data_IF_443753979131
#
_entry.id   IF_443753979131
#
_cell.length_a   1.000
_cell.length_b   1.000
_cell.length_c   1.000
_cell.angle_alpha   90.00
_cell.angle_beta   90.00
_cell.angle_gamma   90.00
#
_symmetry.space_group_name_H-M   'P 1'
#
loop_
_entity.id
_entity.type
_entity.pdbx_description
1 polymer ?
#
# COMPACT_ATOMS: atom_id res chain seq x y z
N UNK A 1 50.66 4.19 -46.82
CA UNK A 1 49.15 5.25 -47.61
C UNK A 1 48.53 4.23 -48.17
N UNK A 2 46.95 4.70 -47.72
CA UNK A 2 45.80 4.58 -48.41
C UNK A 2 45.78 4.20 -49.95
N UNK A 3 45.34 3.39 -50.49
CA UNK A 3 44.98 3.52 -52.00
C UNK A 3 44.27 5.34 -52.65
N UNK A 4 44.90 4.94 -54.00
CA UNK A 4 44.40 6.64 -54.40
C UNK A 4 42.82 6.11 -55.02
N UNK A 5 42.22 6.93 -54.37
CA UNK A 5 40.71 7.16 -54.41
C UNK A 5 39.22 7.12 -52.99
N UNK A 6 40.08 6.92 -52.08
CA UNK A 6 39.54 6.88 -50.80
C UNK A 6 39.60 8.36 -50.42
N UNK A 7 38.02 8.65 -50.66
CA UNK A 7 38.07 10.54 -49.64
C UNK A 7 37.85 10.36 -48.59
N UNK A 8 39.19 11.02 -48.02
CA UNK A 8 39.05 11.41 -46.63
C UNK A 8 37.80 12.13 -46.12
N UNK A 9 37.31 11.71 -44.84
CA UNK A 9 35.93 12.31 -43.90
C UNK A 9 36.81 12.81 -42.72
N UNK A 10 36.78 14.11 -42.36
CA UNK A 10 37.76 14.81 -41.10
C UNK A 10 36.40 15.09 -40.50
N UNK A 11 36.33 15.30 -39.25
CA UNK A 11 35.66 15.53 -37.77
C UNK A 11 35.86 16.66 -37.60
N UNK A 12 35.68 18.16 -37.79
CA UNK A 12 35.98 19.07 -37.29
C UNK A 12 35.24 19.48 -36.37
N UNK A 13 36.13 19.44 -34.93
CA UNK A 13 35.47 20.18 -33.40
C UNK A 13 36.26 20.53 -33.32
N UNK A 14 35.01 21.99 -33.35
CA UNK A 14 35.38 23.81 -32.74
C UNK A 14 34.76 23.40 -31.24
N UNK A 15 35.95 23.99 -30.38
CA UNK A 15 35.37 24.37 -28.81
C UNK A 15 33.76 25.04 -29.02
N UNK A 16 33.17 24.46 -27.88
CA UNK A 16 31.68 24.68 -28.27
C UNK A 16 31.07 25.51 -27.09
N UNK A 17 30.66 25.09 -25.93
CA UNK A 17 30.83 25.59 -24.73
C UNK A 17 31.92 25.72 -24.07
N UNK A 18 32.06 26.86 -22.81
CA UNK A 18 32.83 26.73 -21.75
C UNK A 18 32.84 25.73 -21.02
N UNK A 19 33.33 25.40 -19.89
CA UNK A 19 33.66 24.61 -19.11
C UNK A 19 33.69 25.00 -17.63
N UNK A 20 34.87 25.66 -17.48
CA UNK A 20 35.34 25.53 -16.33
C UNK A 20 35.80 27.60 -16.06
N UNK A 21 36.14 27.96 -14.80
CA UNK A 21 35.61 29.41 -14.49
C UNK A 21 36.57 29.90 -15.24
N UNK A 22 38.05 29.53 -15.37
CA UNK A 22 38.75 30.11 -15.98
C UNK A 22 38.57 30.62 -17.55
N UNK A 23 37.85 29.82 -17.98
CA UNK A 23 37.49 30.12 -19.51
C UNK A 23 36.33 30.87 -19.59
N UNK A 24 35.47 30.84 -18.74
CA UNK A 24 34.46 32.42 -18.73
C UNK A 24 35.23 33.66 -17.96
N UNK A 25 36.29 34.07 -17.41
CA UNK A 25 37.13 35.03 -16.72
C UNK A 25 37.25 35.18 -17.97
N UNK A 26 38.02 34.60 -18.84
CA UNK A 26 38.86 35.21 -20.00
C UNK A 26 38.50 35.23 -21.30
N UNK A 27 36.62 35.45 -21.23
CA UNK A 27 35.68 36.07 -22.40
C UNK A 27 35.80 37.14 -22.08
N UNK A 28 36.44 37.76 -23.73
CA UNK A 28 37.30 39.02 -23.97
C UNK A 28 35.95 40.39 -24.38
N UNK A 29 35.62 41.34 -23.45
CA UNK A 29 34.18 41.79 -23.80
C UNK A 29 34.56 43.66 -24.78
N UNK A 30 35.96 43.57 -24.82
CA UNK A 30 36.34 44.92 -25.69
C UNK A 30 37.90 44.82 -25.97
N UNK A 31 38.44 44.96 -27.29
CA UNK A 31 39.29 45.15 -27.53
C UNK A 31 39.81 46.80 -27.59
N UNK A 32 40.96 47.68 -27.00
CA UNK A 32 41.05 48.85 -26.93
C UNK A 32 41.69 49.50 -28.33
N UNK A 33 41.94 50.69 -28.63
CA UNK A 33 42.88 51.00 -29.81
C UNK A 33 44.29 51.02 -29.54
N UNK A 34 44.91 51.40 -28.09
CA UNK A 34 46.25 50.67 -27.67
C UNK A 34 47.00 49.02 -27.97
N UNK A 35 45.68 48.40 -27.87
CA UNK A 35 45.97 46.39 -27.91
C UNK A 35 45.47 46.41 -27.23
N UNK A 36 45.04 46.71 -25.92
CA UNK A 36 44.61 46.14 -24.70
C UNK A 36 43.95 45.59 -24.53
N UNK A 37 43.22 44.18 -24.03
CA UNK A 37 41.98 43.83 -23.92
C UNK A 37 41.47 43.78 -22.27
N UNK A 38 39.99 44.05 -22.75
CA UNK A 38 39.10 44.08 -21.16
C UNK A 38 38.43 42.86 -21.52
N UNK A 39 39.01 41.48 -20.57
CA UNK A 39 38.15 40.59 -19.66
C UNK A 39 37.13 40.48 -19.20
N UNK A 40 35.97 39.80 -19.11
CA UNK A 40 35.30 39.53 -17.96
C UNK A 40 35.98 39.77 -16.76
N UNK A 41 37.03 39.01 -16.49
CA UNK A 41 37.19 39.11 -14.50
C UNK A 41 38.30 40.72 -14.63
N UNK A 42 38.04 41.29 -15.42
CA UNK A 42 38.93 42.77 -15.53
C UNK A 42 37.25 43.66 -14.71
N UNK A 43 36.05 43.44 -14.90
CA UNK A 43 34.55 44.00 -14.46
C UNK A 43 34.02 43.22 -13.64
N UNK A 44 34.10 41.58 -13.25
CA UNK A 44 33.37 40.89 -12.82
C UNK A 44 33.75 39.98 -11.87
N UNK A 45 33.21 38.96 -11.02
CA UNK A 45 33.86 38.29 -10.61
C UNK A 45 33.28 37.02 -11.39
N UNK A 46 33.57 35.67 -11.24
CA UNK A 46 33.24 34.48 -11.96
C UNK A 46 33.62 33.46 -10.56
N UNK A 47 32.44 32.53 -10.21
CA UNK A 47 32.71 31.48 -9.54
C UNK A 47 31.49 30.49 -10.25
N UNK A 48 31.60 29.81 -9.55
CA UNK A 48 30.98 28.42 -9.42
C UNK A 48 29.90 28.86 -8.11
N UNK A 49 29.04 29.16 -7.82
CA UNK A 49 27.90 29.45 -6.97
C UNK A 49 26.64 28.44 -8.05
N UNK A 50 25.48 29.25 -6.64
CA UNK A 50 23.87 28.32 -6.76
C UNK A 50 23.22 29.29 -8.00
N UNK A 51 22.22 28.64 -8.10
CA UNK A 51 20.87 29.08 -9.17
C UNK A 51 20.51 30.44 -8.23
N UNK A 52 19.52 29.67 -7.56
CA UNK A 52 19.17 31.12 -6.40
C UNK A 52 19.66 30.88 -4.80
N UNK A 53 19.41 31.83 -4.49
CA UNK A 53 19.92 32.34 -2.75
C UNK A 53 18.92 32.55 -2.34
N UNK A 54 17.17 32.84 -2.82
CA UNK A 54 16.08 32.84 -1.71
C UNK A 54 16.15 32.05 -0.74
N UNK A 55 16.68 30.64 -0.99
CA UNK A 55 16.21 29.41 0.27
C UNK A 55 17.49 28.66 0.66
N UNK A 56 17.70 28.45 1.77
CA UNK A 56 18.70 27.43 2.15
C UNK A 56 17.92 25.89 3.32
N UNK A 57 19.02 25.37 3.21
CA UNK A 57 18.18 23.91 3.78
C UNK A 57 19.33 23.31 4.56
N UNK A 58 18.84 23.80 6.00
CA UNK A 58 20.10 22.86 6.78
C UNK A 58 19.40 22.01 7.86
N UNK A 59 19.82 20.83 8.63
CA UNK A 59 19.72 20.11 9.23
C UNK A 59 20.14 19.98 10.55
N UNK A 60 19.83 20.06 12.10
CA UNK A 60 20.14 20.43 12.86
C UNK A 60 21.57 21.03 13.03
N UNK A 61 21.45 22.65 12.23
CA UNK A 61 22.90 23.23 11.79
C UNK A 61 23.76 23.48 10.94
N UNK A 62 23.73 21.59 10.04
CA UNK A 62 24.61 21.74 9.25
C UNK A 62 23.89 21.86 7.93
N UNK A 63 24.57 22.29 6.63
CA UNK A 63 24.25 22.63 5.16
C UNK A 63 23.49 21.13 4.95
N UNK A 64 22.74 21.48 4.63
CA UNK A 64 21.76 20.30 4.07
C UNK A 64 21.14 20.24 2.56
N UNK A 65 21.63 19.23 1.84
CA UNK A 65 20.51 19.23 0.18
C UNK A 65 19.23 18.87 0.50
N UNK A 66 17.80 18.93 0.44
CA UNK A 66 17.05 18.47 0.66
C UNK A 66 16.41 17.38 -0.82
N UNK A 67 15.94 16.57 -0.68
CA UNK A 67 15.22 15.97 -1.77
C UNK A 67 13.85 15.47 -1.54
N UNK A 68 12.92 15.90 -2.46
CA UNK A 68 11.73 15.88 -1.83
C UNK A 68 11.40 14.49 -2.62
N UNK A 69 10.29 13.20 -2.56
CA UNK A 69 9.91 12.48 -3.10
C UNK A 69 8.41 12.00 -3.05
N UNK A 70 7.80 12.29 -4.31
CA UNK A 70 6.61 11.89 -4.30
C UNK A 70 5.92 11.02 -5.19
N UNK A 71 4.95 10.14 -4.82
CA UNK A 71 4.55 8.75 -5.07
C UNK A 71 3.64 8.96 -5.84
N UNK A 72 3.84 8.29 -7.08
CA UNK A 72 2.59 7.97 -8.12
C UNK A 72 1.34 7.82 -7.85
N UNK A 73 0.46 7.65 -8.17
CA UNK A 73 -0.98 7.56 -7.73
C UNK A 73 -1.43 5.86 -7.97
N UNK A 74 -0.65 4.86 -8.75
CA UNK A 74 -0.71 3.37 -8.98
C UNK A 74 -0.12 3.14 -8.25
N UNK A 75 1.02 3.60 -7.81
CA UNK A 75 2.73 2.69 -7.26
C UNK A 75 1.75 2.81 -5.91
N UNK A 76 2.67 1.47 -5.19
CA UNK A 76 2.80 0.96 -3.85
C UNK A 76 4.60 1.58 -2.88
N UNK A 77 3.42 2.96 -1.95
CA UNK A 77 5.02 3.65 -1.09
C UNK A 77 5.57 3.07 -0.26
N UNK A 78 5.62 1.66 0.44
CA UNK A 78 6.87 0.59 0.95
C UNK A 78 6.96 0.01 -0.13
N UNK A 79 7.10 -0.32 -1.64
CA UNK A 79 8.06 -0.48 -2.27
C UNK A 79 8.71 0.51 -2.67
N UNK A 80 8.28 1.83 -2.96
CA UNK A 80 8.90 2.61 -3.76
C UNK A 80 10.05 3.15 -2.37
N UNK A 81 9.46 3.13 -0.88
CA UNK A 81 10.67 3.65 -0.06
C UNK A 81 11.73 2.77 -0.01
N UNK A 82 11.34 1.56 -0.09
CA UNK A 82 12.38 0.38 -0.09
C UNK A 82 13.37 0.35 -1.02
N UNK A 83 13.23 0.93 -2.08
CA UNK A 83 14.03 0.99 -3.29
C UNK A 83 14.76 2.49 -3.12
N UNK A 84 14.21 3.41 -2.76
CA UNK A 84 14.74 4.43 -2.25
C UNK A 84 16.01 4.18 -1.46
N UNK A 85 15.35 4.05 -0.28
CA UNK A 85 16.47 3.34 0.85
C UNK A 85 17.82 2.33 0.31
N UNK A 86 17.17 1.27 -1.04
CA UNK A 86 18.71 0.26 -1.43
C UNK A 86 19.42 1.17 -2.32
N UNK A 87 18.47 2.01 -2.94
CA UNK A 87 19.70 3.09 -4.05
C UNK A 87 20.27 3.88 -3.47
N UNK A 88 20.09 4.71 -2.33
CA UNK A 88 20.79 5.51 -1.28
C UNK A 88 21.97 4.48 -0.99
N UNK A 89 21.65 3.52 -0.01
CA UNK A 89 22.88 2.92 -0.18
C UNK A 89 23.80 2.18 -0.98
N UNK A 90 23.56 2.35 -2.13
CA UNK A 90 24.64 2.04 -3.32
C UNK A 90 24.95 3.29 -3.46
N UNK A 91 24.42 3.88 -3.23
CA UNK A 91 25.01 5.64 -3.97
C UNK A 91 26.09 6.14 -2.78
N UNK A 92 25.66 5.60 -1.37
CA UNK A 92 26.61 6.02 -0.39
C UNK A 92 28.10 5.50 -0.20
N UNK A 93 28.29 4.37 -0.98
CA UNK A 93 29.40 4.34 -1.42
C UNK A 93 30.52 4.73 -2.47
N UNK A 94 29.53 5.80 -3.14
CA UNK A 94 30.80 6.72 -3.60
C UNK A 94 30.59 7.83 -2.89
N UNK A 95 30.27 8.32 -2.13
CA UNK A 95 29.76 9.53 -1.15
C UNK A 95 31.47 9.90 -1.08
N UNK A 96 32.15 11.42 -0.87
CA UNK A 96 32.51 11.91 0.16
C UNK A 96 32.99 11.89 1.62
N UNK A 97 33.98 11.92 2.46
CA UNK A 97 33.76 10.97 3.52
C UNK A 97 32.95 11.94 4.48
N UNK A 98 32.45 13.54 3.98
CA UNK A 98 32.18 14.54 4.76
C UNK A 98 30.84 14.29 4.60
N UNK A 99 30.43 13.28 3.38
CA UNK A 99 28.65 13.57 2.96
C UNK A 99 28.16 12.21 3.77
N UNK A 100 27.08 12.69 4.38
CA UNK A 100 26.22 11.60 4.96
C UNK A 100 24.53 11.97 4.18
N UNK A 101 23.59 10.91 4.38
CA UNK A 101 21.89 10.88 3.79
C UNK A 101 21.54 10.64 4.95
N UNK A 102 20.13 11.20 5.15
CA UNK A 102 19.39 10.90 6.07
C UNK A 102 17.49 11.07 5.67
N UNK A 103 16.79 10.35 6.49
CA UNK A 103 15.45 10.21 5.83
C UNK A 103 14.46 10.70 7.30
N UNK A 104 14.20 12.10 7.48
CA UNK A 104 13.56 12.75 8.81
C UNK A 104 12.47 12.43 8.08
N UNK A 105 11.53 12.46 7.08
CA UNK A 105 10.03 12.79 6.58
C UNK A 105 9.69 11.91 5.92
N UNK A 106 9.28 10.30 6.65
CA UNK A 106 8.96 8.93 5.70
C UNK A 106 7.75 8.43 6.86
N UNK A 107 6.56 8.90 5.53
CA UNK A 107 5.10 8.68 5.51
C UNK A 107 5.01 6.69 5.61
N UNK A 108 6.17 6.54 5.15
CA UNK A 108 5.77 4.73 5.04
C UNK A 108 5.66 3.80 6.16
N UNK A 109 6.78 4.76 7.12
CA UNK A 109 7.49 4.03 8.46
C UNK A 109 5.85 3.94 9.44
N UNK A 110 5.20 5.06 9.04
CA UNK A 110 3.73 5.34 9.95
C UNK A 110 2.36 4.06 9.25
N UNK A 111 2.85 4.00 8.00
CA UNK A 111 1.82 3.30 7.21
C UNK A 111 1.90 1.46 7.26
N UNK A 112 4.26 1.40 7.23
CA UNK A 112 4.02 -0.30 7.84
C UNK A 112 4.05 -0.30 9.27
N UNK A 113 4.03 0.14 10.34
CA UNK A 113 3.63 -0.06 11.49
C UNK A 113 2.29 -0.05 12.00
N UNK A 114 1.13 0.48 11.10
CA UNK A 114 -0.04 0.90 11.28
C UNK A 114 -0.39 -0.56 10.63
N UNK A 115 -0.07 -1.11 10.01
CA UNK A 115 -0.45 -2.10 8.93
C UNK A 115 -0.04 -3.51 9.82
N UNK A 116 1.23 -3.47 10.67
CA UNK A 116 1.52 -4.76 10.98
C UNK A 116 0.68 -4.63 12.14
N UNK A 117 0.47 -3.62 12.87
CA UNK A 117 -0.79 -3.45 14.06
C UNK A 117 -1.77 -4.03 13.95
N UNK A 118 -2.56 -3.55 12.89
CA UNK A 118 -4.15 -4.39 12.37
C UNK A 118 -3.84 -5.62 11.78
N UNK A 119 -2.69 -6.22 11.58
CA UNK A 119 -2.82 -7.59 11.18
C UNK A 119 -2.42 -7.91 12.91
N UNK A 120 -1.83 -8.06 13.56
CA UNK A 120 -1.50 -8.28 15.58
C UNK A 120 -3.12 -8.61 15.84
N UNK A 121 -3.46 -7.38 15.90
CA UNK A 121 -5.18 -7.07 16.35
C UNK A 121 -5.99 -8.21 15.31
N UNK A 122 -5.89 -8.73 13.90
CA UNK A 122 -6.97 -9.30 13.58
C UNK A 122 -6.71 -10.54 13.81
N UNK A 123 -5.11 -11.14 14.21
CA UNK A 123 -5.04 -11.91 14.62
C UNK A 123 -5.36 -12.70 15.92
N UNK A 124 -5.01 -11.62 16.90
CA UNK A 124 -5.42 -11.45 18.36
C UNK A 124 -7.10 -11.67 18.45
N UNK A 125 -8.18 -11.25 17.43
CA UNK A 125 -9.56 -11.11 17.55
C UNK A 125 -9.85 -12.46 16.85
N UNK A 126 -9.09 -13.44 15.76
CA UNK A 126 -9.73 -14.07 15.66
C UNK A 126 -9.36 -15.37 16.48
N UNK A 127 -8.26 -15.39 17.45
CA UNK A 127 -7.65 -16.11 18.75
C UNK A 127 -8.76 -15.71 19.74
N UNK A 128 -9.30 -14.31 19.94
CA UNK A 128 -10.17 -14.49 20.78
C UNK A 128 -11.53 -15.27 20.55
N UNK A 129 -11.92 -14.76 19.47
CA UNK A 129 -13.42 -15.04 18.76
C UNK A 129 -13.33 -16.90 18.93
N UNK A 130 -12.30 -17.88 18.72
CA UNK A 130 -11.98 -19.10 18.62
C UNK A 130 -12.27 -19.59 20.11
N UNK A 131 -11.60 -18.48 21.02
CA UNK A 131 -11.78 -19.15 22.23
C UNK A 131 -13.14 -19.02 23.11
N UNK A 132 -13.61 -17.82 22.92
CA UNK A 132 -14.73 -17.85 23.06
C UNK A 132 -16.02 -18.92 22.79
N UNK A 133 -16.16 -19.06 21.76
CA UNK A 133 -16.77 -20.66 20.96
C UNK A 133 -16.04 -21.83 21.48
N UNK A 134 -14.96 -21.98 21.56
CA UNK A 134 -14.39 -22.77 22.31
C UNK A 134 -15.12 -23.17 23.90
N UNK A 135 -15.30 -22.22 24.25
CA UNK A 135 -15.58 -21.65 26.25
C UNK A 135 -17.35 -21.80 25.81
N UNK A 136 -18.02 -21.76 25.08
CA UNK A 136 -19.32 -21.39 24.79
C UNK A 136 -20.36 -23.13 24.44
N UNK A 137 -19.18 -23.70 23.20
CA UNK A 137 -19.70 -25.05 22.70
C UNK A 137 -19.20 -25.86 23.75
N UNK A 138 -18.22 -26.38 24.62
CA UNK A 138 -17.53 -26.52 24.83
C UNK A 138 -17.00 -28.38 24.31
N UNK A 139 -17.25 -28.15 23.08
CA UNK A 139 -16.90 -29.41 21.85
C UNK A 139 -16.22 -29.13 20.82
N UNK A 140 -14.72 -29.95 20.89
CA UNK A 140 -13.94 -29.65 19.91
C UNK A 140 -14.23 -29.66 18.32
N UNK A 141 -15.56 -30.66 18.06
CA UNK A 141 -15.60 -30.97 16.67
C UNK A 141 -16.89 -29.59 16.13
N UNK A 142 -17.60 -29.03 17.16
CA UNK A 142 -18.44 -28.13 16.66
C UNK A 142 -17.80 -26.62 16.56
N UNK A 143 -16.15 -26.06 17.06
CA UNK A 143 -15.44 -25.47 17.11
C UNK A 143 -14.78 -25.01 15.66
N UNK A 144 -14.01 -25.74 15.56
CA UNK A 144 -13.64 -26.41 13.84
C UNK A 144 -14.29 -25.61 12.58
N UNK A 145 -15.78 -25.99 12.95
CA UNK A 145 -16.28 -25.12 12.02
C UNK A 145 -15.92 -23.21 11.52
N UNK A 146 -16.60 -22.95 12.78
CA UNK A 146 -16.01 -21.35 12.85
C UNK A 146 -15.02 -21.14 12.28
N UNK A 147 -14.13 -21.64 12.98
CA UNK A 147 -12.18 -21.75 12.99
C UNK A 147 -12.10 -22.15 11.64
N UNK A 148 -12.31 -22.69 11.23
CA UNK A 148 -12.32 -22.22 9.43
C UNK A 148 -13.29 -21.75 8.91
N UNK A 149 -13.94 -21.21 8.62
CA UNK A 149 -14.58 -20.40 8.02
C UNK A 149 -14.09 -18.94 8.10
N UNK A 150 -13.51 -18.42 9.37
CA UNK A 150 -13.26 -17.07 9.51
C UNK A 150 -12.14 -16.92 8.06
N UNK A 151 -10.64 -17.51 8.34
CA UNK A 151 -9.93 -17.57 7.69
C UNK A 151 -10.30 -17.72 5.82
N UNK A 152 -11.16 -18.90 5.62
CA UNK A 152 -11.72 -18.72 4.29
C UNK A 152 -12.50 -17.81 3.88
N UNK A 153 -13.47 -16.88 4.47
CA UNK A 153 -14.11 -15.69 4.05
C UNK A 153 -13.44 -14.54 4.39
N UNK A 154 -12.10 -14.39 4.64
CA UNK A 154 -11.30 -13.52 4.61
C UNK A 154 -9.98 -13.70 3.58
N UNK A 155 -9.91 -15.01 3.21
CA UNK A 155 -9.01 -15.24 1.72
C UNK A 155 -10.16 -14.62 0.63
N UNK A 156 -11.59 -15.22 0.88
CA UNK A 156 -12.16 -14.62 -0.14
C UNK A 156 -12.50 -13.17 -0.46
N UNK A 157 -12.47 -12.42 0.70
CA UNK A 157 -12.51 -11.60 0.48
C UNK A 157 -11.37 -10.34 0.27
N UNK A 158 -9.99 -11.05 0.49
CA UNK A 158 -9.11 -10.80 -0.13
C UNK A 158 -9.07 -10.46 -1.37
N UNK A 159 -9.40 -11.92 -2.08
CA UNK A 159 -9.55 -12.46 -3.71
C UNK A 159 -10.31 -11.56 -4.16
N UNK A 160 -11.44 -10.72 -3.55
CA UNK A 160 -12.66 -10.50 -4.37
C UNK A 160 -12.14 -8.60 -4.21
N UNK A 161 -11.43 -8.10 -3.35
CA UNK A 161 -10.99 -7.03 -3.44
C UNK A 161 -9.85 -6.65 -4.53
N UNK A 162 -9.27 -7.56 -4.18
CA UNK A 162 -7.87 -7.91 -5.67
C UNK A 162 -8.61 -7.94 -6.92
N UNK A 163 -9.56 -8.51 -7.17
CA UNK A 163 -10.64 -9.01 -8.64
C UNK A 163 -10.86 -7.13 -8.96
N UNK A 164 -11.51 -6.40 -8.02
CA UNK A 164 -11.89 -4.86 -8.20
C UNK A 164 -10.75 -3.97 -8.02
N UNK A 165 -9.81 -4.55 -8.04
CA UNK A 165 -8.55 -3.60 -8.08
C UNK A 165 -8.34 -2.62 -6.83
N UNK A 166 -8.77 -2.79 -5.64
CA UNK A 166 -8.91 -2.40 -4.20
C UNK A 166 -7.44 -2.63 -3.35
N UNK A 167 -6.60 -1.79 -3.44
CA UNK A 167 -5.62 -1.83 -2.59
C UNK A 167 -5.96 -2.38 -0.49
N UNK A 168 -4.62 -3.24 -0.73
CA UNK A 168 -4.79 -3.45 1.01
C UNK A 168 -4.03 -1.76 1.47
N UNK A 169 -5.13 -1.38 2.39
CA UNK A 169 -4.49 -0.24 3.09
C UNK A 169 -4.89 -0.41 4.71
N UNK A 170 -5.01 0.56 5.31
CA UNK A 170 -5.04 0.84 7.13
C UNK A 170 -6.88 0.44 6.95
N UNK A 171 -7.29 1.00 6.28
CA UNK A 171 -9.13 1.33 5.89
C UNK A 171 -9.11 0.42 5.88
N UNK A 172 -8.88 -0.68 4.53
CA UNK A 172 -9.51 -1.68 4.35
C UNK A 172 -9.18 -2.88 5.37
N UNK A 173 -8.37 -3.02 6.10
CA UNK A 173 -7.73 -3.79 6.95
C UNK A 173 -9.03 -3.33 8.43
N UNK A 174 -8.87 -2.49 8.96
CA UNK A 174 -10.34 -2.36 9.85
C UNK A 174 -11.59 -2.63 9.49
N UNK A 175 -12.16 -2.62 7.82
CA UNK A 175 -12.97 -3.07 7.36
C UNK A 175 -12.86 -4.86 7.60
N UNK A 176 -11.94 -5.60 7.41
CA UNK A 176 -11.70 -6.78 7.77
C UNK A 176 -12.09 -6.73 9.08
N UNK A 177 -11.49 -6.02 9.75
CA UNK A 177 -11.33 -6.48 11.29
C UNK A 177 -12.79 -6.35 11.73
N UNK A 178 -13.57 -5.47 10.98
CA UNK A 178 -15.15 -5.75 11.86
C UNK A 178 -15.71 -6.75 10.88
N UNK A 179 -15.60 -7.20 9.85
CA UNK A 179 -16.14 -8.45 8.82
C UNK A 179 -15.98 -9.35 9.65
N UNK A 180 -14.61 -9.58 10.66
CA UNK A 180 -14.67 -10.93 10.77
C UNK A 180 -15.74 -11.29 11.91
N UNK A 181 -15.80 -10.13 13.16
CA UNK A 181 -16.87 -9.90 13.68
C UNK A 181 -18.53 -10.15 13.24
N UNK A 182 -19.07 -9.88 12.12
CA UNK A 182 -20.03 -10.19 11.20
C UNK A 182 -20.19 -11.70 10.94
N UNK A 183 -19.01 -12.28 9.99
CA UNK A 183 -18.77 -13.92 9.79
C UNK A 183 -19.14 -14.98 10.76
N UNK A 184 -18.31 -14.48 11.90
CA UNK A 184 -18.42 -15.15 13.22
C UNK A 184 -20.22 -15.30 13.74
N UNK A 185 -20.39 -13.84 14.06
CA UNK A 185 -22.08 -14.01 14.66
C UNK A 185 -23.03 -15.19 13.28
N UNK A 186 -22.67 -15.06 11.86
CA UNK A 186 -23.39 -16.01 11.10
C UNK A 186 -23.08 -17.45 11.70
N UNK A 187 -21.54 -17.89 11.65
CA UNK A 187 -21.02 -19.42 11.55
C UNK A 187 -21.26 -19.45 13.27
N UNK A 188 -21.28 -18.99 14.33
CA UNK A 188 -22.23 -19.13 15.19
C UNK A 188 -23.21 -19.64 15.48
N UNK A 189 -24.04 -18.56 15.08
CA UNK A 189 -25.67 -19.20 14.61
C UNK A 189 -25.93 -20.38 14.19
N UNK A 190 -25.74 -21.15 13.08
CA UNK A 190 -25.67 -21.88 12.34
C UNK A 190 -25.12 -23.75 13.32
N UNK A 191 -24.18 -22.70 13.78
CA UNK A 191 -23.43 -24.20 14.60
C UNK A 191 -24.09 -24.36 16.15
N UNK A 192 -24.55 -23.05 16.63
CA UNK A 192 -25.26 -23.62 18.03
C UNK A 192 -26.60 -24.30 17.56
N UNK A 193 -27.35 -24.05 16.42
CA UNK A 193 -28.77 -24.54 15.62
C UNK A 193 -28.39 -26.14 15.62
N UNK A 194 -27.18 -26.82 14.98
CA UNK A 194 -27.13 -27.93 14.77
C UNK A 194 -27.15 -28.51 16.08
N UNK A 195 -26.45 -27.87 17.32
CA UNK A 195 -25.94 -28.41 18.28
C UNK A 195 -27.20 -28.39 19.35
N UNK A 196 -28.13 -27.59 18.95
CA UNK A 196 -29.54 -27.73 19.66
C UNK A 196 -30.44 -28.90 19.59
N UNK A 197 -30.03 -28.91 18.15
CA UNK A 197 -31.05 -30.49 17.15
C UNK A 197 -30.09 -31.75 17.92
N UNK A 198 -28.67 -31.98 17.85
CA UNK A 198 -28.09 -33.18 18.55
C UNK A 198 -28.64 -33.06 19.77
N UNK A 199 -28.71 -32.52 20.64
CA UNK A 199 -29.28 -32.53 21.86
C UNK A 199 -30.58 -33.18 22.10
N UNK A 200 -31.53 -32.76 21.36
CA UNK A 200 -32.93 -33.35 21.12
C UNK A 200 -33.07 -35.11 20.98
N UNK A 201 -31.93 -35.78 20.56
CA UNK A 201 -32.05 -37.25 20.52
C UNK A 201 -32.16 -37.80 19.26
N UNK A 202 -31.55 -36.84 18.12
CA UNK A 202 -31.25 -37.49 16.83
C UNK A 202 -30.19 -37.74 16.77
N UNK A 203 -29.71 -38.87 16.23
CA UNK A 203 -28.42 -39.50 15.86
C UNK A 203 -28.40 -39.43 14.23
N UNK A 204 -29.22 -38.90 13.30
CA UNK A 204 -28.41 -38.65 11.97
C UNK A 204 -28.00 -37.12 11.80
N UNK A 205 -27.15 -37.21 11.40
CA UNK A 205 -26.04 -35.65 11.69
C UNK A 205 -26.21 -35.54 10.32
N UNK A 206 -26.68 -35.88 8.97
CA UNK A 206 -27.16 -35.36 7.79
C UNK A 206 -28.41 -34.05 7.88
N UNK A 207 -29.52 -35.31 8.91
CA UNK A 207 -31.04 -35.28 8.90
C UNK A 207 -31.39 -33.60 9.75
N UNK A 208 -30.20 -33.91 10.95
CA UNK A 208 -30.02 -32.83 11.99
C UNK A 208 -29.70 -31.77 11.41
N UNK A 209 -28.28 -31.94 10.53
CA UNK A 209 -28.02 -30.58 10.17
C UNK A 209 -28.98 -30.00 8.74
N UNK A 210 -29.54 -30.84 7.82
CA UNK A 210 -30.78 -30.40 7.04
C UNK A 210 -31.98 -29.83 8.19
N UNK A 211 -32.16 -30.06 9.22
CA UNK A 211 -33.34 -29.28 9.81
C UNK A 211 -33.08 -28.38 10.59
N UNK A 212 -31.66 -27.96 11.14
CA UNK A 212 -31.10 -27.16 11.71
C UNK A 212 -30.99 -25.50 10.53
N UNK A 213 -30.38 -25.94 9.30
CA UNK A 213 -30.27 -25.39 8.12
C UNK A 213 -31.77 -25.06 7.74
N UNK A 214 -32.57 -25.43 8.29
CA UNK A 214 -33.88 -25.24 7.34
C UNK A 214 -34.64 -24.22 7.93
N UNK A 215 -34.29 -23.96 9.20
CA UNK A 215 -35.14 -22.98 10.29
C UNK A 215 -33.76 -21.80 10.17
N UNK A 216 -32.59 -21.44 10.52
CA UNK A 216 -31.59 -20.57 10.39
C UNK A 216 -31.62 -20.24 8.65
N UNK A 217 -31.16 -20.66 7.84
CA UNK A 217 -30.95 -20.37 6.86
C UNK A 217 -32.20 -18.73 6.26
N UNK A 218 -33.36 -18.60 6.68
CA UNK A 218 -34.51 -17.69 6.49
C UNK A 218 -33.72 -16.19 6.88
N UNK A 219 -33.04 -16.35 8.31
CA UNK A 219 -32.51 -15.34 9.00
C UNK A 219 -31.26 -15.22 8.74
N UNK A 220 -30.31 -15.79 8.04
CA UNK A 220 -29.31 -15.66 7.53
C UNK A 220 -28.84 -14.81 6.03
N UNK A 221 -30.29 -15.19 5.25
CA UNK A 221 -30.11 -14.86 3.74
C UNK A 221 -30.78 -13.45 4.06
N UNK A 222 -31.48 -12.91 5.53
CA UNK A 222 -32.31 -11.72 5.37
C UNK A 222 -30.68 -10.40 6.26
N UNK A 223 -30.22 -11.25 7.02
CA UNK A 223 -29.09 -10.57 7.38
C UNK A 223 -28.40 -9.60 6.20
N UNK A 224 -27.63 -10.49 5.49
CA UNK A 224 -27.14 -10.72 3.96
C UNK A 224 -27.67 -9.42 3.47
N UNK A 225 -28.96 -9.51 2.99
CA UNK A 225 -29.78 -8.73 2.44
C UNK A 225 -29.42 -7.52 2.76
N UNK A 226 -30.18 -7.33 4.65
CA UNK A 226 -30.14 -6.01 4.94
C UNK A 226 -28.78 -5.39 4.76
N UNK A 227 -27.60 -6.03 4.89
CA UNK A 227 -26.00 -5.59 5.07
C UNK A 227 -26.13 -4.77 3.69
N UNK A 228 -26.52 -5.84 2.33
CA UNK A 228 -26.07 -5.13 1.22
C UNK A 228 -27.23 -3.28 1.47
N UNK A 229 -28.33 -3.49 1.53
CA UNK A 229 -28.95 -2.44 1.28
C UNK A 229 -28.47 -1.53 2.20
N UNK A 230 -28.12 -1.51 3.46
CA UNK A 230 -27.12 -0.54 4.09
C UNK A 230 -25.91 -0.07 3.39
N UNK A 231 -25.53 -1.17 2.86
CA UNK A 231 -23.48 -0.29 2.43
C UNK A 231 -23.71 -0.41 0.91
N UNK A 232 -24.36 -1.32 -0.14
CA UNK A 232 -24.57 -1.44 -1.43
C UNK A 232 -24.80 0.72 -1.80
N UNK A 233 -25.36 1.37 -1.18
CA UNK A 233 -26.00 2.41 -1.40
C UNK A 233 -24.70 3.09 -1.15
N UNK A 234 -23.81 2.96 0.03
CA UNK A 234 -22.62 4.23 0.13
C UNK A 234 -21.78 4.12 -0.76
N UNK A 235 -21.49 2.80 -1.66
CA UNK A 235 -20.57 3.03 -2.74
C UNK A 235 -20.77 3.52 -4.20
N UNK A 236 -21.86 4.35 -3.69
CA UNK A 236 -22.19 5.10 -4.89
C UNK A 236 -21.92 6.73 -4.75
N UNK A 237 -21.21 7.34 -3.11
CA UNK A 237 -21.20 8.43 -2.58
C UNK A 237 -20.26 8.79 -3.46
N UNK A 238 -20.28 10.05 -3.96
CA UNK A 238 -18.98 10.73 -5.03
C UNK A 238 -18.19 11.53 -3.89
N UNK A 239 -16.86 11.45 -4.93
CA UNK A 239 -15.95 12.27 -3.98
C UNK A 239 -14.65 11.56 -3.30
N UNK A 240 -13.88 12.32 -2.60
CA UNK A 240 -12.58 11.88 -1.99
C UNK A 240 -13.50 10.60 -0.84
N UNK A 241 -14.39 11.37 0.15
CA UNK A 241 -15.75 10.35 1.24
C UNK A 241 -15.49 9.45 0.21
N UNK A 242 -16.04 9.17 -0.74
CA UNK A 242 -17.05 8.01 -1.67
C UNK A 242 -16.33 7.34 -1.24
N UNK A 243 -14.46 7.86 -1.92
CA UNK A 243 -14.25 6.32 -2.16
C UNK A 243 -13.46 5.85 -1.02
N UNK A 244 -13.10 6.56 -0.01
CA UNK A 244 -13.19 6.20 1.06
C UNK A 244 -13.92 5.24 1.80
N UNK A 245 -15.06 5.48 2.02
CA UNK A 245 -16.70 4.28 2.10
C UNK A 245 -16.30 3.62 1.52
N UNK A 246 -16.42 3.72 0.37
CA UNK A 246 -16.32 2.43 -1.08
C UNK A 246 -15.64 1.23 -0.64
N UNK A 247 -14.10 0.94 -0.33
CA UNK A 247 -13.87 -0.36 0.32
C UNK A 247 -14.16 -1.14 1.38
N UNK A 248 -15.39 -0.21 2.39
CA UNK A 248 -16.15 -0.68 3.01
C UNK A 248 -17.41 -1.06 2.85
N UNK A 249 -17.83 -0.59 2.17
CA UNK A 249 -19.27 -0.36 1.67
C UNK A 249 -19.59 -2.04 0.74
N UNK A 250 -18.38 -2.30 -0.03
CA UNK A 250 -18.26 -3.41 -0.80
C UNK A 250 -17.74 -4.41 0.04
N UNK A 251 -16.57 -4.62 0.48
CA UNK A 251 -15.87 -5.63 0.90
C UNK A 251 -16.83 -6.56 2.61
N UNK A 252 -17.30 -5.35 3.22
CA UNK A 252 -18.66 -6.15 4.50
C UNK A 252 -19.34 -7.00 3.42
N UNK A 253 -20.64 -6.90 2.52
CA UNK A 253 -21.30 -7.26 2.39
C UNK A 253 -21.11 -8.06 0.99
N UNK A 254 -19.99 -8.52 0.58
CA UNK A 254 -19.63 -9.44 -0.41
C UNK A 254 -19.09 -10.36 0.96
N UNK A 255 -18.29 -10.23 2.05
CA UNK A 255 -17.85 -11.37 2.84
C UNK A 255 -18.97 -11.89 3.52
N UNK A 256 -20.07 -11.33 3.99
CA UNK A 256 -21.40 -11.28 4.68
C UNK A 256 -21.87 -12.62 3.54
N UNK A 257 -21.68 -12.46 2.64
CA UNK A 257 -22.38 -12.56 1.00
C UNK A 257 -21.83 -14.34 0.56
N UNK A 258 -20.48 -13.88 0.79
CA UNK A 258 -19.84 -15.56 0.34
C UNK A 258 -19.44 -15.78 1.38
N UNK A 259 -19.88 -15.97 2.38
CA UNK A 259 -20.02 -17.02 3.98
C UNK A 259 -21.50 -17.92 3.38
N UNK A 260 -21.95 -16.58 3.55
CA UNK A 260 -23.51 -17.16 3.47
C UNK A 260 -23.44 -18.57 2.54
N UNK A 261 -23.18 -18.11 0.93
CA UNK A 261 -22.52 -19.03 -0.09
C UNK A 261 -21.78 -20.20 -0.03
N UNK A 262 -20.87 -19.99 1.33
CA UNK A 262 -20.16 -20.93 1.85
C UNK A 262 -20.94 -22.38 2.56
N UNK A 263 -21.63 -21.75 3.84
CA UNK A 263 -22.47 -22.43 4.64
C UNK A 263 -23.11 -23.27 3.61
N UNK A 264 -24.06 -23.06 2.74
CA UNK A 264 -25.19 -23.60 1.74
C UNK A 264 -24.51 -24.60 0.95
N UNK A 265 -22.99 -24.33 0.91
CA UNK A 265 -22.29 -25.91 0.03
C UNK A 265 -22.56 -27.24 0.70
N UNK A 266 -23.73 -28.07 0.71
CA UNK A 266 -23.83 -29.15 0.97
C UNK A 266 -22.64 -29.76 0.48
N UNK A 267 -22.23 -30.44 1.89
CA UNK A 267 -21.60 -31.73 1.87
C UNK A 267 -22.17 -32.84 1.11
N UNK A 268 -21.44 -33.44 -0.21
CA UNK A 268 -22.25 -34.72 -1.03
C UNK A 268 -21.71 -35.69 0.34
#
# INVERSE_FOLDING_TARGET
MPPDGQAFVFQLNALGRLETVEQFENIVIRANQDGSVVRVVDVARVELGSEDYSWSTELDGNPTAALAVYQLANANSIHIAKKIRAAMSDLEKHFPEDMQWEVHYDTTRFIAESTREVIITLIEAILLVMLVVFVFLQNFRSTLIPTIAIPVSLIGTMAFMLAFGFSINTLSLLGLVVAVALVVDDAIVVVENVNRHLESGETDMQKVTEQAMAEVRGPVIATTIVLMAVFVPVSFIPGMTGQLYNQFALTLPYQSAYLDLFSHFKPG
#
